data_IF_919478402914
#
_entry.id   IF_919478402914
#
_cell.length_a   1.000
_cell.length_b   1.000
_cell.length_c   1.000
_cell.angle_alpha   90.00
_cell.angle_beta   90.00
_cell.angle_gamma   90.00
#
_symmetry.space_group_name_H-M   'P 1'
#
loop_
_entity.id
_entity.type
_entity.pdbx_description
1 polymer ?
#
# COMPACT_ATOMS: atom_id res chain seq x y z
N UNK A 1 14.07 9.27 -12.32
CA UNK A 1 12.43 9.00 -11.22
C UNK A 1 10.90 9.98 -11.53
N UNK A 2 10.13 9.44 -11.74
CA UNK A 2 8.80 9.99 -12.00
C UNK A 2 8.23 10.81 -10.72
N UNK A 3 8.02 11.66 -10.85
CA UNK A 3 7.25 12.98 -9.50
C UNK A 3 6.18 13.08 -9.78
N UNK A 4 4.98 12.73 -8.72
CA UNK A 4 3.78 12.80 -8.65
C UNK A 4 3.36 14.06 -7.97
N UNK A 5 1.99 14.69 -8.71
CA UNK A 5 1.52 15.95 -7.51
C UNK A 5 -0.06 15.64 -7.24
N UNK A 6 -0.49 15.60 -6.29
CA UNK A 6 -2.11 15.86 -6.31
C UNK A 6 -3.03 14.53 -7.18
N UNK A 7 -2.82 14.90 -8.97
CA UNK A 7 -3.76 14.48 -9.62
C UNK A 7 -3.15 13.47 -10.41
N UNK A 8 -1.90 13.49 -10.57
CA UNK A 8 -0.90 12.75 -11.84
C UNK A 8 -0.78 10.94 -11.02
N UNK A 9 -0.96 10.37 -12.15
CA UNK A 9 -0.79 9.03 -11.75
C UNK A 9 -0.44 7.86 -13.30
N UNK A 10 0.41 6.87 -12.78
CA UNK A 10 1.09 6.00 -13.73
C UNK A 10 -0.29 5.01 -13.97
N UNK A 11 -1.09 4.30 -15.12
CA UNK A 11 -1.97 3.60 -14.74
C UNK A 11 -1.03 2.26 -15.86
N UNK A 12 -1.28 1.28 -15.07
CA UNK A 12 -0.84 -0.56 -15.79
C UNK A 12 -2.14 -1.19 -16.04
N UNK A 13 -1.75 -2.40 -16.59
CA UNK A 13 -2.87 -3.63 -16.12
C UNK A 13 -2.74 -3.83 -15.07
N UNK A 14 -4.09 -4.28 -14.94
CA UNK A 14 -4.80 -4.48 -12.89
C UNK A 14 -4.47 -5.52 -12.90
N UNK A 15 -3.38 -5.74 -12.04
CA UNK A 15 -2.64 -7.20 -11.40
C UNK A 15 -3.67 -8.22 -10.97
N UNK A 16 -3.59 -9.33 -11.67
CA UNK A 16 -4.28 -10.43 -11.20
C UNK A 16 -4.10 -11.10 -10.09
N UNK A 17 -4.46 -10.40 -9.09
CA UNK A 17 -3.91 -10.75 -7.62
C UNK A 17 -5.06 -11.92 -6.86
N UNK A 18 -5.33 -13.10 -7.33
CA UNK A 18 -6.36 -13.83 -6.88
C UNK A 18 -5.71 -14.36 -5.52
N UNK A 19 -4.86 -14.75 -5.06
CA UNK A 19 -4.02 -15.20 -4.14
C UNK A 19 -3.39 -14.92 -3.15
N UNK A 20 -2.21 -14.51 -3.69
CA UNK A 20 -1.31 -13.91 -3.33
C UNK A 20 -0.61 -12.70 -3.56
N UNK A 21 -0.54 -11.80 -3.31
CA UNK A 21 0.05 -10.05 -3.98
C UNK A 21 1.53 -9.69 -2.86
N UNK A 22 2.32 -9.65 -4.16
CA UNK A 22 3.90 -9.00 -3.71
C UNK A 22 4.05 -8.10 -3.97
N UNK A 23 4.29 -6.87 -3.14
CA UNK A 23 4.58 -5.80 -3.60
C UNK A 23 6.29 -5.13 -2.66
N UNK A 24 7.28 -4.71 -3.54
CA UNK A 24 7.65 -3.96 -3.24
C UNK A 24 8.10 -2.60 -4.21
N UNK A 25 8.24 -1.61 -3.14
CA UNK A 25 8.31 0.02 -3.56
C UNK A 25 9.64 0.44 -2.86
N UNK A 26 10.18 1.46 -3.87
CA UNK A 26 10.94 2.58 -2.90
C UNK A 26 10.02 4.04 -3.40
N UNK A 27 10.30 5.36 -2.24
CA UNK A 27 9.44 5.96 -2.66
C UNK A 27 10.27 6.67 -1.62
N UNK A 28 9.69 8.47 -1.75
CA UNK A 28 10.16 9.58 -1.51
C UNK A 28 8.81 10.65 -1.51
N UNK A 29 8.46 10.70 0.01
CA UNK A 29 7.20 11.73 0.06
C UNK A 29 7.37 13.25 0.53
N UNK A 30 7.04 13.98 0.14
CA UNK A 30 6.99 15.33 0.97
C UNK A 30 5.68 15.64 2.11
N UNK A 31 4.88 14.97 1.73
CA UNK A 31 3.21 15.30 2.11
C UNK A 31 3.48 13.98 3.24
N UNK A 32 2.70 14.10 4.42
CA UNK A 32 2.70 13.16 5.06
C UNK A 32 1.31 12.24 4.96
N UNK A 33 0.04 12.67 3.59
CA UNK A 33 -1.21 11.96 3.13
C UNK A 33 -1.27 12.11 1.70
N UNK A 34 -1.01 10.66 1.43
CA UNK A 34 -1.50 10.49 -0.51
C UNK A 34 -1.62 8.94 -0.94
N UNK A 35 -1.91 9.01 -1.88
CA UNK A 35 -2.01 7.38 -2.19
C UNK A 35 -0.71 6.95 -2.49
N UNK A 36 -0.50 6.11 -2.76
CA UNK A 36 0.81 5.45 -3.48
C UNK A 36 0.16 4.35 -4.44
N UNK A 37 -0.43 3.48 -4.01
CA UNK A 37 -0.90 2.44 -5.34
C UNK A 37 -2.64 2.43 -4.72
N UNK A 38 -3.28 1.76 -5.70
CA UNK A 38 -4.22 1.81 -5.76
C UNK A 38 -4.99 0.25 -7.37
N UNK A 39 -5.72 -0.60 -6.88
CA UNK A 39 -5.62 -2.17 -7.46
C UNK A 39 -7.11 -2.57 -7.08
N UNK A 40 -7.95 -2.44 -8.25
CA UNK A 40 -9.60 -2.54 -7.59
C UNK A 40 -9.91 -3.84 -8.98
N UNK A 41 -10.83 -4.87 -8.44
CA UNK A 41 -11.61 -5.28 -9.37
C UNK A 41 -12.40 -4.10 -10.70
N UNK A 42 -12.98 -4.64 -11.37
CA UNK A 42 -14.48 -3.66 -12.47
C UNK A 42 -15.19 -3.05 -11.54
N UNK A 43 -16.01 -3.90 -10.49
CA UNK A 43 -16.77 -3.34 -9.79
C UNK A 43 -16.36 -3.02 -7.92
N UNK A 44 -14.72 -2.42 -7.87
CA UNK A 44 -14.30 -2.15 -6.60
C UNK A 44 -14.62 -2.90 -5.96
N UNK A 45 -15.45 -4.04 -5.65
CA UNK A 45 -15.61 -4.75 -3.71
C UNK A 45 -14.35 -5.33 -3.74
N UNK A 46 -13.21 -6.08 -4.31
CA UNK A 46 -12.57 -6.16 -4.21
C UNK A 46 -10.81 -5.78 -4.64
N UNK A 47 -10.51 -5.37 -3.51
CA UNK A 47 -9.35 -4.06 -3.96
C UNK A 47 -7.95 -4.56 -2.78
N UNK A 48 -6.77 -3.95 -3.32
CA UNK A 48 -5.94 -3.06 -2.01
C UNK A 48 -5.37 -1.58 -2.79
N UNK A 49 -5.32 -1.24 -1.53
CA UNK A 49 -4.56 0.14 -1.73
C UNK A 49 -3.62 0.16 -0.66
N UNK A 50 -2.30 0.97 -1.22
CA UNK A 50 -1.41 1.65 -0.21
C UNK A 50 -1.50 3.13 -0.49
N UNK A 51 -1.54 3.62 1.17
CA UNK A 51 -1.28 5.31 0.81
C UNK A 51 -0.40 5.62 2.30
N UNK A 52 -0.11 7.17 2.27
CA UNK A 52 0.26 7.56 3.41
C UNK A 52 -0.98 8.09 4.31
N UNK A 53 -0.92 7.88 5.13
CA UNK A 53 -1.80 8.72 6.36
C UNK A 53 -1.51 9.10 7.27
N UNK A 54 -1.27 10.51 7.75
CA UNK A 54 -0.46 10.96 8.80
C UNK A 54 0.53 10.82 8.88
N UNK A 55 1.50 10.02 7.83
CA UNK A 55 2.98 10.11 8.18
C UNK A 55 2.98 8.83 8.13
N UNK A 56 2.62 7.65 8.13
CA UNK A 56 2.13 5.81 8.22
C UNK A 56 1.81 5.89 6.89
N UNK A 57 2.70 4.55 6.71
CA UNK A 57 2.40 3.56 5.11
C UNK A 57 1.47 2.44 5.95
N UNK A 58 -0.19 3.04 5.31
CA UNK A 58 -0.97 2.02 5.28
C UNK A 58 -1.31 1.16 4.26
N UNK A 59 -1.40 -0.16 4.41
CA UNK A 59 -2.45 -1.15 3.68
C UNK A 59 -3.53 -1.26 4.05
N UNK A 60 -4.72 -1.31 2.91
CA UNK A 60 -6.17 -1.65 2.85
C UNK A 60 -6.02 -2.35 1.85
N UNK A 61 -7.02 -3.27 1.76
CA UNK A 61 -7.47 -4.78 1.44
C UNK A 61 -8.77 -5.12 1.29
N UNK A 62 -9.80 -5.10 1.11
CA UNK A 62 -10.99 -6.42 0.65
C UNK A 62 -11.14 -7.63 0.20
N UNK A 63 -11.28 -8.57 0.38
CA UNK A 63 -10.80 -9.82 -0.06
C UNK A 63 -12.68 -10.59 -0.71
N UNK A 64 -13.61 -10.00 -0.71
CA UNK A 64 -14.91 -10.05 -0.69
C UNK A 64 -15.65 -10.37 0.98
N UNK A 65 -14.73 -10.22 2.33
CA UNK A 65 -15.41 -10.59 3.60
C UNK A 65 -15.30 -9.05 4.29
N UNK A 66 -15.19 -8.13 3.55
CA UNK A 66 -14.99 -6.55 4.77
C UNK A 66 -13.76 -6.31 4.22
N UNK A 67 -13.93 -5.02 4.22
CA UNK A 67 -11.95 -4.44 4.08
C UNK A 67 -11.55 -4.40 5.57
N UNK A 68 -10.26 -4.65 5.69
CA UNK A 68 -9.46 -4.66 6.43
C UNK A 68 -7.67 -3.32 6.00
N UNK A 69 -7.27 -2.75 7.49
CA UNK A 69 -6.42 -2.08 7.49
C UNK A 69 -4.74 -2.67 8.35
N UNK A 70 -3.82 -2.28 7.44
CA UNK A 70 -2.88 -2.35 8.84
C UNK A 70 -1.37 -1.04 8.10
N UNK A 71 -1.40 -0.81 9.64
CA UNK A 71 -0.03 0.41 9.11
C UNK A 71 1.14 0.40 9.52
N UNK A 72 1.94 1.22 9.19
CA UNK A 72 3.34 0.53 9.56
C UNK A 72 3.35 0.90 11.29
N UNK A 73 4.57 0.63 11.54
CA UNK A 73 4.90 1.16 13.15
C UNK A 73 5.57 2.32 12.88
N UNK A 74 6.57 2.52 12.17
CA UNK A 74 7.56 4.02 12.08
C UNK A 74 6.89 4.97 11.13
N UNK A 75 7.05 6.21 11.50
CA UNK A 75 6.89 7.03 10.01
C UNK A 75 7.37 7.53 8.98
N UNK A 76 6.78 7.77 8.22
CA UNK A 76 7.84 8.02 6.81
C UNK A 76 8.38 9.11 6.97
N UNK A 77 9.88 9.88 6.99
CA UNK A 77 10.67 10.77 6.86
C UNK A 77 10.07 11.79 5.76
N UNK A 78 9.55 13.31 5.64
CA UNK A 78 9.92 14.06 4.57
C UNK A 78 10.91 14.03 3.73
N UNK A 79 10.60 14.05 2.53
CA UNK A 79 12.18 14.27 1.42
C UNK A 79 13.16 12.91 1.45
N UNK A 80 12.48 11.75 2.52
CA UNK A 80 13.54 10.55 2.72
C UNK A 80 13.26 9.83 1.97
N UNK A 81 14.31 8.72 1.14
CA UNK A 81 13.55 7.70 0.55
C UNK A 81 13.51 6.26 1.67
N UNK A 82 12.20 5.30 1.46
CA UNK A 82 11.97 4.41 2.05
C UNK A 82 11.69 3.69 1.37
N UNK A 83 12.23 2.11 1.81
CA UNK A 83 11.48 0.44 1.11
C UNK A 83 10.68 0.24 1.90
N UNK A 84 9.45 0.02 0.97
CA UNK A 84 8.20 -0.87 1.34
C UNK A 84 7.97 -2.29 0.91
N UNK A 85 7.83 -3.19 1.45
CA UNK A 85 7.51 -4.33 1.25
C UNK A 85 6.20 -4.84 2.17
N UNK A 86 5.31 -5.31 0.98
CA UNK A 86 4.13 -5.75 1.30
C UNK A 86 3.87 -7.34 1.04
N UNK A 87 3.07 -7.84 1.72
CA UNK A 87 2.37 -9.05 1.66
C UNK A 87 1.32 -8.96 1.34
N UNK A 88 -0.04 -9.49 0.55
CA UNK A 88 -1.05 -9.99 0.81
C UNK A 88 -1.40 -11.59 0.32
N UNK A 89 -1.63 -12.72 1.31
CA UNK A 89 -2.35 -13.55 1.43
C UNK A 89 -3.79 -14.08 1.52
N UNK A 90 -4.34 -14.49 0.53
CA UNK A 90 -5.94 -14.19 0.98
C UNK A 90 -6.36 -13.00 1.77
N UNK A 91 -6.94 -13.56 2.94
CA UNK A 91 -7.42 -12.42 4.20
C UNK A 91 -6.36 -12.25 5.32
N UNK A 92 -5.10 -12.34 4.84
CA UNK A 92 -3.76 -12.11 5.71
C UNK A 92 -3.16 -10.81 4.64
N UNK A 93 -3.00 -9.57 5.44
CA UNK A 93 -1.87 -8.75 4.83
C UNK A 93 -0.94 -8.44 6.19
N UNK A 94 0.56 -8.02 5.27
CA UNK A 94 0.88 -7.62 6.34
C UNK A 94 2.39 -6.38 5.36
N UNK A 95 2.59 -5.26 6.12
CA UNK A 95 4.12 -4.36 5.57
C UNK A 95 5.17 -4.29 6.45
N UNK A 96 6.02 -3.92 6.06
CA UNK A 96 7.13 -3.00 6.36
C UNK A 96 7.83 -2.13 6.00
N UNK A 97 8.40 -0.97 6.38
CA UNK A 97 9.07 0.40 6.29
C UNK A 97 10.41 -0.17 6.91
N UNK A 98 11.30 0.39 6.09
CA UNK A 98 12.89 0.58 6.06
C UNK A 98 13.20 -0.98 7.32
N UNK A 99 12.34 -2.00 6.58
CA UNK A 99 13.44 -3.44 7.42
C UNK A 99 12.88 -3.59 8.89
N UNK A 100 11.70 -2.51 9.04
CA UNK A 100 10.81 -2.84 10.52
C UNK A 100 10.57 -4.22 10.48
N UNK A 101 10.32 -4.70 11.94
CA UNK A 101 9.45 -5.87 12.03
C UNK A 101 8.13 -5.97 11.36
N UNK A 102 7.73 -6.45 10.85
CA UNK A 102 6.60 -6.66 9.77
C UNK A 102 5.33 -6.83 10.75
N UNK A 103 4.34 -5.52 10.66
CA UNK A 103 3.20 -5.77 11.12
C UNK A 103 1.96 -6.13 9.99
N UNK A 104 1.14 -6.88 10.83
CA UNK A 104 0.23 -8.07 9.99
C UNK A 104 -1.34 -7.82 10.72
N UNK A 105 -1.96 -8.09 9.27
CA UNK A 105 -3.50 -7.98 10.06
C UNK A 105 -4.55 -8.45 8.75
N UNK A 106 -6.00 -8.55 9.23
CA UNK A 106 -6.80 -9.07 8.59
C UNK A 106 -8.01 -8.67 7.37
N UNK A 107 -8.41 -8.79 6.43
CA UNK A 107 -9.85 -8.14 5.96
C UNK A 107 -10.87 -9.00 6.53
#
# INVERSE_FOLDING_TARGET
IPSFGGRSFLAFRTMKAYHTVRISMEFRALEPSGLLLYNAQKHGKDFISLALVGGFVELRFDTGSGAGAVSSAVPVQPGRWHRLVVTRNRRSGSLAVDGEPQVSGHS
#
